data_IF_221993490599
#
_entry.id   IF_221993490599
#
_cell.length_a   1.000
_cell.length_b   1.000
_cell.length_c   1.000
_cell.angle_alpha   90.00
_cell.angle_beta   90.00
_cell.angle_gamma   90.00
#
_symmetry.space_group_name_H-M   'P 1'
#
loop_
_entity.id
_entity.type
_entity.pdbx_description
1 polymer ?
#
# COMPACT_ATOMS: atom_id res chain seq x y z
N UNK A 1 18.72 -1.76 24.83
CA UNK A 1 18.31 -0.77 23.75
C UNK A 1 17.49 -1.83 22.80
N UNK A 2 18.96 -2.36 21.99
CA UNK A 2 18.66 -2.93 20.82
C UNK A 2 18.04 -4.16 20.63
N UNK A 3 17.79 -4.91 21.74
CA UNK A 3 16.75 -6.60 21.97
C UNK A 3 15.32 -5.40 21.62
N UNK A 4 14.72 -4.54 22.24
CA UNK A 4 13.50 -4.01 21.99
C UNK A 4 13.33 -3.51 20.54
N UNK A 5 14.38 -2.99 19.92
CA UNK A 5 14.33 -2.32 18.40
C UNK A 5 13.68 -3.58 18.01
N UNK A 6 14.59 -4.76 17.73
CA UNK A 6 14.22 -6.06 17.15
C UNK A 6 13.33 -6.47 17.16
N UNK A 7 13.08 -6.70 18.73
CA UNK A 7 11.21 -6.89 19.39
C UNK A 7 10.61 -6.54 18.17
N UNK A 8 10.21 -5.39 18.25
CA UNK A 8 10.01 -4.08 17.91
C UNK A 8 9.27 -4.44 16.45
N UNK A 9 10.86 -4.45 15.36
CA UNK A 9 10.83 -4.77 13.72
C UNK A 9 10.06 -6.49 13.95
N UNK A 10 10.38 -7.36 14.09
CA UNK A 10 9.82 -8.35 14.36
C UNK A 10 8.18 -8.33 14.37
N UNK A 11 8.29 -8.14 15.03
CA UNK A 11 6.77 -7.93 15.69
C UNK A 11 5.36 -6.97 14.82
N UNK A 12 6.65 -5.99 14.32
CA UNK A 12 5.55 -5.14 12.96
C UNK A 12 6.51 -5.15 11.71
N UNK A 13 7.10 -6.21 11.56
CA UNK A 13 7.51 -6.74 10.02
C UNK A 13 6.61 -6.61 9.09
N UNK A 14 5.43 -6.92 8.83
CA UNK A 14 4.36 -6.93 7.86
C UNK A 14 3.60 -5.61 7.88
N UNK A 15 3.92 -4.48 8.92
CA UNK A 15 3.40 -3.40 8.81
C UNK A 15 4.80 -2.60 8.13
N UNK A 16 5.53 -3.05 8.35
CA UNK A 16 7.12 -2.53 7.60
C UNK A 16 6.77 -2.54 6.29
N UNK A 17 6.80 -3.76 6.10
CA UNK A 17 6.42 -3.79 4.43
C UNK A 17 5.91 -3.46 3.52
N UNK A 18 4.60 -3.52 4.40
CA UNK A 18 3.55 -2.88 3.43
C UNK A 18 3.79 -1.35 3.38
N UNK A 19 4.20 -0.79 4.13
CA UNK A 19 4.32 0.36 4.13
C UNK A 19 5.24 1.01 3.33
N UNK A 20 7.01 0.02 3.08
CA UNK A 20 8.12 0.66 2.62
C UNK A 20 7.03 -0.23 1.05
N UNK A 21 6.37 -0.83 0.43
CA UNK A 21 6.26 -1.66 -0.83
C UNK A 21 5.28 -0.60 -1.22
N UNK A 22 3.95 0.21 0.00
CA UNK A 22 3.59 1.16 -1.00
C UNK A 22 3.82 2.44 -1.29
N UNK A 23 5.39 2.70 -0.53
CA UNK A 23 5.97 4.10 -1.01
C UNK A 23 6.82 3.73 -2.16
N UNK A 24 8.19 2.49 -2.62
CA UNK A 24 8.29 1.81 -3.77
C UNK A 24 7.36 1.90 -4.71
N UNK A 25 5.98 1.28 -4.43
CA UNK A 25 4.89 1.60 -5.91
C UNK A 25 4.85 2.78 -6.23
N UNK A 26 4.38 3.53 -5.28
CA UNK A 26 4.08 4.69 -5.17
C UNK A 26 5.02 5.83 -6.09
N UNK A 27 6.26 5.59 -5.67
CA UNK A 27 7.39 6.00 -6.47
C UNK A 27 7.86 5.84 -7.67
N UNK A 28 7.84 4.46 -7.98
CA UNK A 28 7.32 3.75 -9.36
C UNK A 28 6.44 4.35 -10.14
N UNK A 29 5.48 4.81 -9.64
CA UNK A 29 4.83 5.73 -10.68
C UNK A 29 4.47 6.83 -10.85
N UNK A 30 5.37 7.54 -10.10
CA UNK A 30 5.91 8.70 -10.89
C UNK A 30 7.00 8.84 -11.50
N UNK A 31 7.80 7.65 -11.36
CA UNK A 31 9.30 7.67 -12.79
C UNK A 31 8.60 7.01 -13.88
N UNK A 32 7.76 6.11 -13.45
CA UNK A 32 7.14 5.32 -14.91
C UNK A 32 5.51 5.13 -15.44
N UNK A 33 5.39 6.34 -15.63
CA UNK A 33 3.75 6.58 -15.79
C UNK A 33 3.07 5.53 -16.71
N UNK A 34 3.67 5.09 -17.83
CA UNK A 34 3.57 3.70 -18.47
C UNK A 34 2.82 2.35 -17.61
N UNK A 35 3.07 2.33 -16.81
CA UNK A 35 2.29 1.22 -15.72
C UNK A 35 0.93 1.35 -15.57
N UNK A 36 0.68 2.83 -15.78
CA UNK A 36 -0.69 2.93 -15.64
C UNK A 36 -1.29 3.60 -17.05
N UNK A 37 -0.67 3.64 -18.09
CA UNK A 37 -1.05 4.57 -19.22
C UNK A 37 -1.24 3.07 -19.92
N UNK A 38 -0.18 2.22 -20.28
CA UNK A 38 -0.91 0.88 -20.69
C UNK A 38 -2.21 0.15 -20.43
N UNK A 39 -2.80 0.84 -19.62
CA UNK A 39 -4.10 -0.27 -19.31
C UNK A 39 -5.69 0.62 -19.04
N UNK A 40 -6.28 -0.22 -19.90
CA UNK A 40 -7.77 0.85 -20.48
C UNK A 40 -8.21 0.91 -19.60
N UNK A 41 -8.57 0.45 -18.32
CA UNK A 41 -9.44 0.92 -17.41
C UNK A 41 -8.72 2.67 -16.71
N UNK A 42 -7.27 2.63 -16.96
CA UNK A 42 -6.90 3.59 -16.63
C UNK A 42 -6.56 5.20 -17.46
N UNK A 43 -7.18 4.62 -18.94
CA UNK A 43 -7.22 5.70 -20.01
C UNK A 43 -8.56 6.55 -19.82
N UNK A 44 -9.83 5.41 -19.32
CA UNK A 44 -11.05 6.13 -18.88
C UNK A 44 -11.15 7.08 -17.93
N UNK A 45 -10.07 6.54 -16.56
CA UNK A 45 -10.20 7.37 -15.54
C UNK A 45 -9.52 8.44 -15.45
N UNK A 46 -8.38 8.79 -16.39
CA UNK A 46 -7.33 9.41 -16.92
C UNK A 46 -7.66 11.17 -16.25
N UNK A 47 -8.85 11.21 -16.56
CA UNK A 47 -9.20 12.63 -16.14
C UNK A 47 -9.34 13.17 -15.02
N UNK A 48 -9.71 12.19 -13.97
CA UNK A 48 -9.74 11.94 -12.64
C UNK A 48 -8.77 11.68 -12.04
N UNK A 49 -8.00 10.49 -12.27
CA UNK A 49 -6.52 9.96 -11.75
C UNK A 49 -5.25 10.04 -12.33
N UNK A 50 -5.10 11.47 -12.11
CA UNK A 50 -3.66 11.27 -12.54
C UNK A 50 -2.63 10.57 -11.64
N UNK A 51 -1.62 9.48 -12.54
CA UNK A 51 -0.72 8.69 -11.47
C UNK A 51 0.25 9.91 -10.83
N UNK A 52 0.21 11.14 -10.83
CA UNK A 52 0.90 11.96 -9.77
C UNK A 52 0.13 12.16 -8.48
N UNK A 53 -0.81 12.20 -8.65
CA UNK A 53 -1.87 11.98 -7.08
C UNK A 53 -1.89 11.11 -6.34
N UNK A 54 -1.79 9.67 -7.91
CA UNK A 54 -2.04 8.49 -7.37
C UNK A 54 -0.74 8.24 -6.44
N UNK A 55 0.61 8.47 -7.18
CA UNK A 55 1.69 7.40 -6.46
C UNK A 55 1.79 8.99 -5.45
N UNK A 56 1.32 10.23 -5.13
CA UNK A 56 1.89 10.94 -3.75
C UNK A 56 1.05 10.28 -2.72
N UNK A 57 -0.46 9.36 -3.35
CA UNK A 57 -1.34 9.19 -2.00
C UNK A 57 -1.17 7.67 -1.52
N UNK A 58 0.28 7.12 -2.41
CA UNK A 58 0.89 5.73 -1.75
C UNK A 58 1.94 5.91 -1.01
N UNK A 59 2.78 7.37 -1.17
CA UNK A 59 4.24 7.57 -0.53
C UNK A 59 3.73 8.19 0.50
N UNK A 60 2.62 9.14 0.47
CA UNK A 60 2.26 10.11 2.00
C UNK A 60 1.71 8.80 2.82
N UNK A 61 0.64 7.87 2.75
CA UNK A 61 0.38 7.25 3.36
C UNK A 61 1.17 6.28 3.97
N UNK A 62 2.26 5.37 3.12
CA UNK A 62 3.34 4.52 3.59
C UNK A 62 4.10 5.50 4.33
N UNK A 63 4.65 6.76 4.17
CA UNK A 63 5.47 7.70 4.90
C UNK A 63 4.46 8.00 6.34
N UNK A 64 3.07 7.79 6.86
CA UNK A 64 2.18 8.46 7.41
C UNK A 64 2.26 6.99 8.55
N UNK A 65 2.10 5.78 7.59
CA UNK A 65 2.00 4.52 8.41
C UNK A 65 3.13 4.01 8.94
N UNK A 66 4.76 3.96 8.38
CA UNK A 66 5.85 3.70 9.07
C UNK A 66 5.80 4.94 10.32
N UNK A 67 5.57 6.02 10.49
CA UNK A 67 5.74 6.80 11.52
C UNK A 67 4.99 6.52 12.62
N UNK A 68 3.39 6.35 12.40
CA UNK A 68 3.05 5.40 13.18
C UNK A 68 2.61 3.89 13.94
N UNK A 69 3.38 3.37 12.67
CA UNK A 69 4.00 1.71 13.55
C UNK A 69 5.25 2.41 14.30
N UNK A 70 6.06 3.19 14.15
CA UNK A 70 7.14 3.30 15.24
C UNK A 70 6.66 3.96 16.32
N UNK A 71 5.57 4.91 16.43
CA UNK A 71 5.05 5.64 17.51
C UNK A 71 3.96 4.93 18.51
N UNK A 72 4.12 3.43 17.39
CA UNK A 72 2.77 2.97 18.17
C UNK A 72 1.62 3.85 18.19
N UNK A 73 1.16 4.18 17.23
CA UNK A 73 -0.40 5.03 17.82
C UNK A 73 -1.29 4.66 16.75
N UNK A 74 -1.73 3.75 17.91
CA UNK A 74 -3.42 3.39 17.41
C UNK A 74 -4.04 3.19 16.62
N UNK A 75 -4.87 4.57 16.90
CA UNK A 75 -5.65 5.54 16.24
C UNK A 75 -5.17 5.38 14.66
N UNK A 76 -4.39 5.68 14.29
CA UNK A 76 -3.86 6.03 12.86
C UNK A 76 -3.83 5.28 12.16
N UNK A 77 -3.25 3.83 12.49
CA UNK A 77 -3.19 2.66 12.19
C UNK A 77 -4.37 1.62 11.55
N UNK A 78 -5.10 2.16 12.83
CA UNK A 78 -6.65 1.82 12.51
C UNK A 78 -7.42 2.19 11.10
N UNK A 79 -7.47 3.69 10.98
CA UNK A 79 -7.60 3.98 10.03
C UNK A 79 -6.88 4.19 8.63
N UNK A 80 -5.79 3.48 8.76
CA UNK A 80 -4.65 3.47 7.57
C UNK A 80 -4.90 1.98 6.92
N UNK A 81 -5.34 1.20 7.53
CA UNK A 81 -5.23 -0.03 7.40
C UNK A 81 -6.40 -0.67 5.96
N UNK A 82 -7.48 0.10 6.53
CA UNK A 82 -8.53 -0.03 5.82
C UNK A 82 -8.08 0.72 4.24
N UNK A 83 -7.39 2.02 4.79
CA UNK A 83 -7.59 2.54 3.37
C UNK A 83 -6.51 1.92 2.63
N UNK A 84 -5.23 1.45 2.87
CA UNK A 84 -4.18 0.61 2.36
C UNK A 84 -5.27 -0.67 1.33
N UNK A 85 -5.72 -0.90 2.38
CA UNK A 85 -6.93 -2.78 1.73
C UNK A 85 -7.43 -1.85 0.73
N UNK A 86 -8.37 -0.37 0.76
CA UNK A 86 -9.39 -0.59 -0.33
C UNK A 86 -8.13 -0.02 -1.73
N UNK A 87 -6.89 0.72 -1.25
CA UNK A 87 -6.32 1.37 -2.41
C UNK A 87 -6.00 -0.04 -3.13
N UNK A 88 -5.15 -0.47 -2.48
CA UNK A 88 -4.28 -2.18 -3.06
C UNK A 88 -5.62 -3.34 -3.95
N UNK A 89 -6.82 -2.86 -3.11
CA UNK A 89 -8.13 -4.04 -3.89
C UNK A 89 -8.23 -3.29 -4.94
N UNK A 90 -8.35 -1.82 -5.05
CA UNK A 90 -8.89 -1.11 -6.42
C UNK A 90 -7.97 -1.35 -7.69
N UNK A 91 -7.02 -0.72 -6.98
CA UNK A 91 -5.91 -1.06 -8.36
C UNK A 91 -5.33 -2.59 -8.72
N UNK A 92 -5.69 -3.37 -7.62
CA UNK A 92 -6.01 -4.50 -7.84
C UNK A 92 -6.79 -5.53 -9.08
N UNK A 93 -8.03 -5.00 -9.32
CA UNK A 93 -9.52 -5.18 -9.69
C UNK A 93 -9.20 -4.63 -10.66
N UNK A 94 -8.57 -3.09 -10.96
CA UNK A 94 -8.15 -2.79 -12.29
C UNK A 94 -7.34 -3.17 -13.03
N UNK A 95 -6.05 -3.93 -12.72
CA UNK A 95 -5.86 -4.86 -13.25
C UNK A 95 -5.47 -6.09 -13.80
N UNK A 96 -6.31 -6.43 -13.07
CA UNK A 96 -6.94 -8.42 -13.31
C UNK A 96 -8.10 -7.89 -14.18
N UNK A 97 -9.05 -6.59 -15.02
CA UNK A 97 -9.94 -6.43 -15.65
C UNK A 97 -9.17 -5.71 -16.92
N UNK A 98 -7.53 -5.89 -17.24
CA UNK A 98 -7.00 -5.78 -18.46
C UNK A 98 -6.39 -6.81 -19.03
N UNK A 99 -6.70 -7.34 -19.89
CA UNK A 99 -5.40 -8.25 -20.69
C UNK A 99 -4.40 -7.43 -21.50
N UNK A 100 -3.33 -8.49 -21.77
CA UNK A 100 -3.22 -9.87 -21.19
C UNK A 100 -2.86 -9.94 -19.44
N UNK A 101 -2.91 -10.47 -18.58
CA UNK A 101 -2.56 -11.11 -17.19
C UNK A 101 -1.09 -10.41 -17.31
N UNK A 102 -1.00 -9.60 -16.15
CA UNK A 102 0.12 -8.69 -15.70
C UNK A 102 0.74 -9.01 -13.92
N UNK A 103 1.87 -8.88 -13.99
CA UNK A 103 2.67 -9.07 -13.03
C UNK A 103 1.98 -8.11 -11.95
N UNK A 104 1.85 -6.29 -12.40
CA UNK A 104 1.55 -5.74 -11.22
C UNK A 104 0.27 -6.12 -10.89
N UNK A 105 -1.12 -6.72 -11.72
CA UNK A 105 -2.12 -6.96 -10.92
C UNK A 105 -2.02 -8.25 -10.04
N UNK A 106 -1.11 -8.79 -9.98
CA UNK A 106 -0.41 -10.00 -9.00
C UNK A 106 -0.23 -9.52 -7.68
N UNK A 107 1.05 -8.37 -7.93
CA UNK A 107 1.27 -7.76 -6.78
C UNK A 107 0.70 -6.97 -6.20
N UNK A 108 -0.27 -5.81 -6.30
CA UNK A 108 -1.25 -5.22 -6.08
C UNK A 108 -2.19 -6.40 -5.06
N UNK A 109 -2.70 -7.35 -5.90
CA UNK A 109 -3.78 -8.48 -5.47
C UNK A 109 -2.96 -8.56 -4.15
N UNK A 110 -1.45 -9.41 -4.02
CA UNK A 110 -1.12 -9.76 -3.00
C UNK A 110 -0.64 -8.87 -2.04
N UNK A 111 -0.37 -7.70 -2.06
CA UNK A 111 -0.26 -6.74 -1.25
C UNK A 111 -2.07 -6.72 -0.62
N UNK A 112 -2.81 -6.21 -1.26
CA UNK A 112 -4.27 -5.75 -0.87
C UNK A 112 -4.54 -7.15 0.28
N UNK A 113 -4.35 -7.95 -0.16
CA UNK A 113 -4.63 -9.51 1.05
C UNK A 113 -3.60 -9.82 1.65
N UNK A 114 -2.25 -8.85 1.72
CA UNK A 114 -1.55 -8.41 3.06
C UNK A 114 -1.93 -7.53 4.26
N UNK A 115 -2.43 -6.55 3.11
CA UNK A 115 -3.15 -5.01 4.32
C UNK A 115 -4.02 -5.14 4.89
N UNK A 116 -4.67 -6.68 4.85
CA UNK A 116 -6.28 -7.26 4.81
C UNK A 116 -5.86 -7.89 6.10
N UNK A 117 -4.81 -8.99 5.72
CA UNK A 117 -4.43 -9.83 6.93
C UNK A 117 -3.84 -8.83 8.42
N UNK A 118 -2.49 -7.87 7.85
CA UNK A 118 -2.37 -7.06 8.93
C UNK A 118 -3.75 -6.28 9.69
N UNK A 119 -4.40 -6.01 8.88
CA UNK A 119 -6.04 -5.33 9.99
C UNK A 119 -6.41 -6.70 10.71
N UNK A 120 -6.90 -7.71 10.35
CA UNK A 120 -7.22 -8.75 11.02
C UNK A 120 -6.46 -9.23 11.97
N UNK A 121 -5.67 -9.72 11.60
CA UNK A 121 -4.45 -9.57 13.25
C UNK A 121 -4.44 -8.81 14.34
N UNK A 122 -4.71 -7.59 14.48
CA UNK A 122 -5.06 -6.13 14.55
C UNK A 122 -3.34 -5.99 15.13
N UNK A 123 -2.68 -5.92 14.78
CA UNK A 123 -1.20 -5.15 14.78
C UNK A 123 -1.47 -3.97 15.82
N UNK A 124 -2.45 -3.00 15.48
CA UNK A 124 -2.80 -2.41 16.69
C UNK A 124 -3.45 -2.59 17.58
N UNK A 125 -3.61 -3.36 18.25
CA UNK A 125 -4.46 -4.14 19.62
C UNK A 125 -4.05 -4.00 20.80
N UNK A 126 -2.45 -3.80 20.74
CA UNK A 126 -1.67 -3.46 21.91
C UNK A 126 -1.05 -2.20 22.33
N UNK A 127 -1.44 -1.38 21.80
CA UNK A 127 -0.95 0.08 21.70
C UNK A 127 -1.87 0.36 22.89
#
# INVERSE_FOLDING_TARGET
MWRKIKEHIIYYFDSYLLSLTSIVYGWQLFLNPEILLNYRIYQRIRDLFDHKYIGASFVVLGAIYIVATILNQKKIKQIALPVFTFMWAFFSFSFIMTDPPNTVGVLTMSVAVLSFGISLRGDFKDG
#
